data_IF_655827987067
#
_entry.id   IF_655827987067
#
_cell.length_a   1.000
_cell.length_b   1.000
_cell.length_c   1.000
_cell.angle_alpha   90.00
_cell.angle_beta   90.00
_cell.angle_gamma   90.00
#
_symmetry.space_group_name_H-M   'P 1'
#
loop_
_entity.id
_entity.type
_entity.pdbx_description
1 polymer ?
#
# COMPACT_ATOMS: atom_id res chain seq x y z
N UNK A 1 -42.81 5.37 -16.47
CA UNK A 1 -41.09 4.99 -16.18
C UNK A 1 -40.98 3.80 -15.13
N UNK A 2 -40.59 3.03 -14.95
CA UNK A 2 -40.79 1.81 -14.24
C UNK A 2 -40.12 2.19 -12.32
N UNK A 3 -40.96 1.93 -11.42
CA UNK A 3 -40.33 2.34 -9.98
C UNK A 3 -38.85 1.56 -9.76
N UNK A 4 -38.62 0.79 -10.93
CA UNK A 4 -37.28 0.42 -11.16
C UNK A 4 -36.35 1.24 -11.46
N UNK A 5 -36.91 1.85 -12.44
CA UNK A 5 -35.68 2.66 -13.12
C UNK A 5 -35.47 3.95 -12.31
N UNK A 6 -36.24 4.87 -11.43
CA UNK A 6 -36.46 5.70 -10.62
C UNK A 6 -35.29 5.06 -9.38
N UNK A 7 -35.50 4.06 -8.95
CA UNK A 7 -34.51 3.91 -7.59
C UNK A 7 -33.09 3.25 -8.06
N UNK A 8 -32.88 3.12 -9.42
CA UNK A 8 -31.83 3.00 -10.14
C UNK A 8 -30.81 4.21 -10.42
N UNK A 9 -31.72 5.44 -11.12
CA UNK A 9 -30.91 6.69 -11.05
C UNK A 9 -31.26 7.30 -9.41
N UNK A 10 -31.34 6.56 -8.56
CA UNK A 10 -31.04 7.28 -7.27
C UNK A 10 -30.07 6.78 -6.56
N UNK A 11 -29.27 5.31 -6.76
CA UNK A 11 -28.16 4.49 -6.52
C UNK A 11 -26.86 6.13 -7.15
N UNK A 12 -26.52 7.10 -7.10
CA UNK A 12 -26.24 7.46 -8.77
C UNK A 12 -24.67 7.36 -8.79
N UNK A 13 -24.96 7.15 -10.76
CA UNK A 13 -23.78 6.72 -11.73
C UNK A 13 -23.21 7.59 -10.97
N UNK A 14 -23.33 8.55 -10.38
CA UNK A 14 -21.59 9.24 -10.08
C UNK A 14 -20.84 8.30 -8.83
N UNK A 15 -21.39 7.55 -7.89
CA UNK A 15 -20.91 6.75 -6.64
C UNK A 15 -20.06 5.67 -7.41
N UNK A 16 -20.19 5.25 -8.39
CA UNK A 16 -19.56 3.88 -8.94
C UNK A 16 -18.67 4.18 -9.55
N UNK A 17 -18.45 5.27 -10.39
CA UNK A 17 -17.36 6.39 -10.66
C UNK A 17 -16.64 6.65 -10.14
N UNK A 18 -16.93 7.36 -8.68
CA UNK A 18 -15.74 7.27 -7.98
C UNK A 18 -15.32 6.15 -7.01
N UNK A 19 -16.22 5.35 -6.84
CA UNK A 19 -15.39 3.81 -6.32
C UNK A 19 -14.20 3.02 -7.52
N UNK A 20 -14.65 3.11 -8.53
CA UNK A 20 -14.05 2.69 -9.49
C UNK A 20 -12.81 3.57 -9.66
N UNK A 21 -12.72 5.09 -9.60
CA UNK A 21 -11.73 5.22 -9.94
C UNK A 21 -10.70 5.33 -8.58
N UNK A 22 -10.93 5.17 -7.28
CA UNK A 22 -10.37 4.74 -6.72
C UNK A 22 -9.69 3.65 -6.41
N UNK A 23 -10.71 2.35 -6.71
CA UNK A 23 -10.10 1.16 -7.09
C UNK A 23 -8.63 1.38 -8.54
N UNK A 24 -9.01 1.85 -9.21
CA UNK A 24 -7.94 2.09 -10.24
C UNK A 24 -6.64 2.44 -9.54
N UNK A 25 -6.59 3.86 -8.58
CA UNK A 25 -5.49 4.96 -7.98
C UNK A 25 -4.77 4.15 -7.25
N UNK A 26 -5.83 2.59 -6.57
CA UNK A 26 -5.07 1.97 -5.78
C UNK A 26 -4.05 0.99 -6.19
N UNK A 27 -4.69 0.48 -7.08
CA UNK A 27 -3.82 -0.14 -8.25
C UNK A 27 -2.39 0.39 -8.71
N UNK A 28 -2.47 1.57 -9.40
CA UNK A 28 -1.54 1.84 -9.87
C UNK A 28 -0.53 2.54 -8.48
N UNK A 29 -0.86 2.72 -7.35
CA UNK A 29 -0.11 3.20 -6.31
C UNK A 29 0.63 1.61 -5.88
N UNK A 30 -0.37 0.32 -5.71
CA UNK A 30 0.40 -0.84 -5.61
C UNK A 30 1.80 -0.94 -6.36
N UNK A 31 1.30 -0.72 -8.24
CA UNK A 31 2.57 -1.01 -8.89
C UNK A 31 3.37 -0.61 -8.49
N UNK A 32 3.30 1.19 -8.70
CA UNK A 32 4.54 2.08 -8.32
C UNK A 32 5.38 1.61 -7.35
N UNK A 33 4.61 1.22 -5.92
CA UNK A 33 5.00 1.04 -4.80
C UNK A 33 6.46 -0.46 -5.33
N UNK A 34 5.77 -1.84 -5.72
CA UNK A 34 6.07 -2.56 -6.18
C UNK A 34 7.93 -2.25 -6.93
N UNK A 35 7.12 -1.23 -8.39
CA UNK A 35 8.41 -0.39 -9.33
C UNK A 35 9.58 0.26 -8.05
N UNK A 36 8.99 0.86 -7.51
CA UNK A 36 10.01 1.49 -6.17
C UNK A 36 11.45 0.20 -5.38
N UNK A 37 10.28 -0.70 -5.13
CA UNK A 37 11.34 -1.65 -4.83
C UNK A 37 11.95 -2.29 -5.50
N UNK A 38 11.61 -2.49 -6.77
CA UNK A 38 12.72 -3.42 -8.00
C UNK A 38 13.92 -1.71 -8.12
N UNK A 39 13.42 -0.39 -8.24
CA UNK A 39 14.53 0.16 -8.47
C UNK A 39 15.29 0.62 -7.33
N UNK A 40 15.19 0.45 -5.62
CA UNK A 40 16.10 0.32 -4.88
C UNK A 40 16.96 -0.79 -5.05
N UNK A 41 16.56 -2.05 -4.67
CA UNK A 41 17.46 -3.60 -5.43
C UNK A 41 18.45 -3.01 -6.77
N UNK A 42 18.22 -2.01 -7.64
CA UNK A 42 18.96 -1.57 -8.70
C UNK A 42 20.17 -0.61 -8.06
N UNK A 43 19.26 0.16 -7.28
CA UNK A 43 20.33 1.21 -6.74
C UNK A 43 21.35 0.54 -5.97
N UNK A 44 20.73 -0.33 -5.19
CA UNK A 44 21.92 -1.12 -4.04
C UNK A 44 22.77 -2.03 -4.74
N UNK A 45 23.04 -1.71 -6.25
CA UNK A 45 23.78 -2.95 -6.91
C UNK A 45 23.44 -4.75 -7.48
N UNK A 46 22.79 -4.79 -6.86
CA UNK A 46 22.09 -6.34 -6.46
C UNK A 46 20.97 -6.66 -7.79
N UNK A 47 21.72 -7.81 -8.53
CA UNK A 47 20.96 -8.54 -9.61
C UNK A 47 20.20 -9.13 -9.00
N UNK A 48 18.73 -9.65 -9.85
CA UNK A 48 18.05 -10.86 -9.08
C UNK A 48 18.71 -11.96 -9.06
N UNK A 49 19.53 -12.60 -8.90
CA UNK A 49 20.23 -13.55 -8.84
C UNK A 49 20.97 -13.62 -7.07
N UNK A 50 22.12 -12.26 -7.02
CA UNK A 50 22.09 -11.76 -5.91
C UNK A 50 21.23 -11.73 -4.99
N UNK A 51 20.13 -11.49 -5.19
CA UNK A 51 18.86 -11.38 -4.29
C UNK A 51 18.31 -12.13 -4.34
N UNK A 52 18.09 -13.50 -4.78
CA UNK A 52 17.61 -14.53 -4.75
C UNK A 52 18.22 -15.27 -3.52
N UNK A 53 19.97 -15.21 -3.74
CA UNK A 53 20.84 -15.81 -3.10
C UNK A 53 20.82 -15.19 -1.57
N UNK A 54 20.69 -14.31 -1.66
CA UNK A 54 20.24 -13.61 -0.11
C UNK A 54 19.53 -13.93 0.82
N UNK A 55 18.01 -13.84 -0.13
CA UNK A 55 16.73 -14.43 0.15
C UNK A 55 16.66 -16.07 0.39
N UNK A 56 18.19 -16.89 -0.27
CA UNK A 56 17.79 -18.52 -0.05
C UNK A 56 16.79 -18.76 -0.89
N UNK A 57 16.08 -18.11 -2.36
CA UNK A 57 15.39 -18.39 -2.97
C UNK A 57 15.89 -18.37 -4.18
N UNK A 58 15.03 -19.37 -5.18
CA UNK A 58 15.20 -19.52 -6.69
C UNK A 58 15.49 -17.80 -7.19
N UNK A 59 16.13 -17.61 -8.45
CA UNK A 59 15.64 -15.85 -9.70
C UNK A 59 14.80 -16.18 -10.09
N UNK A 60 14.00 -17.26 -10.05
CA UNK A 60 12.46 -17.16 -10.94
C UNK A 60 11.32 -16.73 -9.84
N UNK A 61 11.36 -16.91 -8.34
CA UNK A 61 10.31 -16.25 -7.57
C UNK A 61 10.64 -14.58 -7.50
N UNK A 62 12.17 -14.19 -7.50
CA UNK A 62 12.85 -12.86 -7.94
C UNK A 62 11.86 -12.08 -9.13
N UNK A 63 12.37 -13.05 -10.28
CA UNK A 63 11.48 -12.66 -11.65
C UNK A 63 10.31 -12.28 -11.51
N UNK A 64 9.52 -13.17 -10.90
CA UNK A 64 7.74 -13.13 -10.75
C UNK A 64 7.42 -12.22 -9.91
N UNK A 65 8.28 -12.14 -8.84
CA UNK A 65 7.66 -10.90 -7.97
C UNK A 65 8.03 -9.74 -8.89
N UNK A 66 9.21 -9.25 -9.58
CA UNK A 66 9.37 -8.14 -10.76
C UNK A 66 8.30 -7.93 -11.62
N UNK A 67 7.76 -9.40 -12.13
CA UNK A 67 6.37 -8.87 -12.99
C UNK A 67 5.28 -8.11 -12.91
N UNK A 68 5.38 -6.99 -14.19
CA UNK A 68 4.32 -5.54 -14.06
C UNK A 68 2.81 -7.14 -13.88
N UNK A 69 2.24 -5.94 -12.60
CA UNK A 69 0.81 -7.05 -12.84
C UNK A 69 0.85 -8.09 -11.72
N UNK A 70 2.30 -8.20 -10.88
CA UNK A 70 2.03 -9.87 -10.11
C UNK A 70 1.66 -8.82 -9.01
N UNK A 71 0.13 -9.87 -7.81
CA UNK A 71 -0.06 -9.30 -6.88
C UNK A 71 0.57 -9.82 -5.63
N UNK A 72 2.08 -9.96 -5.35
CA UNK A 72 3.19 -10.17 -4.41
C UNK A 72 2.12 -10.51 -2.90
N UNK A 73 1.40 -11.00 -1.90
CA UNK A 73 1.88 -11.33 -0.96
C UNK A 73 2.48 -10.59 0.22
N UNK A 74 1.75 -9.49 0.79
CA UNK A 74 2.49 -8.75 1.76
C UNK A 74 3.77 -9.05 2.28
N UNK A 75 3.58 -10.63 3.03
CA UNK A 75 4.98 -11.11 3.44
C UNK A 75 6.08 -11.48 2.63
N UNK A 76 5.67 -11.46 1.18
CA UNK A 76 6.48 -11.70 0.45
C UNK A 76 7.30 -10.18 -0.06
N UNK A 77 6.61 -9.04 -0.01
CA UNK A 77 6.98 -7.91 0.31
C UNK A 77 8.40 -7.10 1.23
N UNK A 78 7.65 -7.71 2.35
CA UNK A 78 8.28 -7.71 3.54
C UNK A 78 9.88 -7.73 3.36
N UNK A 79 9.92 -9.14 3.07
CA UNK A 79 11.03 -10.24 2.81
C UNK A 79 11.49 -9.42 1.41
N UNK A 80 11.18 -9.00 0.38
CA UNK A 80 12.31 -8.44 -0.56
C UNK A 80 12.97 -7.20 -0.09
N UNK A 81 12.07 -6.64 0.54
CA UNK A 81 12.25 -4.89 1.56
C UNK A 81 13.48 -5.24 2.05
N UNK A 82 13.03 -6.30 3.14
CA UNK A 82 14.82 -6.74 4.04
C UNK A 82 15.74 -7.04 3.55
N UNK A 83 15.50 -7.77 2.14
CA UNK A 83 16.65 -8.28 1.75
C UNK A 83 17.59 -7.75 0.93
N UNK A 84 16.81 -6.26 0.71
CA UNK A 84 17.63 -4.78 -0.15
C UNK A 84 17.80 -3.82 0.74
N UNK A 85 17.74 -3.92 2.21
CA UNK A 85 18.14 -2.96 3.50
C UNK A 85 16.64 -1.79 3.42
N UNK A 86 15.72 -1.65 2.39
CA UNK A 86 14.64 -0.86 2.31
C UNK A 86 13.48 -0.71 3.65
N UNK A 87 13.65 0.54 4.16
CA UNK A 87 12.53 0.31 5.18
C UNK A 87 11.22 1.52 4.40
N UNK A 88 9.53 0.48 4.47
CA UNK A 88 8.60 1.36 4.10
C UNK A 88 7.48 1.53 5.47
N UNK A 89 6.29 2.36 5.20
CA UNK A 89 5.70 3.02 5.42
C UNK A 89 4.00 2.79 5.40
N UNK A 90 3.50 2.57 5.85
CA UNK A 90 1.93 2.59 5.46
C UNK A 90 0.80 3.52 5.89
N UNK A 91 0.18 4.19 5.08
CA UNK A 91 -0.73 5.46 5.71
C UNK A 91 -1.51 5.45 4.79
N UNK A 92 -3.03 5.99 5.68
CA UNK A 92 -4.08 5.59 5.33
C UNK A 92 -4.80 6.89 5.23
N UNK A 93 -5.48 7.22 4.14
CA UNK A 93 -6.65 8.66 4.45
C UNK A 93 -7.56 8.34 3.19
N UNK A 94 -8.94 8.56 4.38
CA UNK A 94 -10.32 8.75 3.63
C UNK A 94 -10.44 9.27 2.41
N UNK A 95 -10.52 8.81 1.48
CA UNK A 95 -11.18 9.50 0.40
C UNK A 95 -12.66 9.65 0.73
N UNK A 96 -12.70 11.37 0.21
CA UNK A 96 -13.60 12.36 0.69
C UNK A 96 -15.12 11.70 -0.62
N UNK A 97 -14.32 11.54 -1.44
CA UNK A 97 -15.02 11.21 -3.04
C UNK A 97 -15.88 9.85 -2.59
N UNK A 98 -15.76 9.05 -2.41
CA UNK A 98 -16.03 7.35 -1.86
C UNK A 98 -16.75 7.55 -0.53
N UNK A 99 -16.13 8.30 0.62
CA UNK A 99 -16.78 8.83 1.89
C UNK A 99 -17.34 10.12 2.07
N UNK A 100 -18.51 10.42 1.58
CA UNK A 100 -18.37 11.62 2.19
C UNK A 100 -18.74 11.28 3.70
N UNK A 101 -18.36 12.62 4.19
CA UNK A 101 -18.43 12.32 5.72
C UNK A 101 -19.82 12.90 6.02
N UNK A 102 -20.58 11.92 6.52
CA UNK A 102 -21.86 12.59 7.34
C UNK A 102 -21.50 13.64 8.43
N UNK A 103 -22.04 15.07 7.77
CA UNK A 103 -21.62 16.48 8.37
C UNK A 103 -22.74 16.32 9.59
N UNK A 104 -23.71 15.66 9.94
CA UNK A 104 -24.64 15.75 10.84
C UNK A 104 -23.89 14.63 12.18
N UNK A 105 -23.28 13.78 12.05
CA UNK A 105 -22.51 12.91 13.29
C UNK A 105 -21.43 13.89 14.03
N UNK A 106 -21.96 14.04 15.70
CA UNK A 106 -20.48 14.33 16.29
C UNK A 106 -19.73 13.62 16.87
N UNK A 107 -18.58 13.25 15.60
CA UNK A 107 -18.02 12.35 16.18
C UNK A 107 -17.09 12.81 17.38
N UNK A 108 -17.12 12.01 18.18
CA UNK A 108 -16.51 12.63 19.63
C UNK A 108 -15.00 11.97 19.25
N UNK A 109 -13.76 13.01 19.22
CA UNK A 109 -12.81 12.54 19.26
C UNK A 109 -12.19 12.17 20.05
N UNK A 110 -12.11 10.54 19.76
CA UNK A 110 -11.57 9.61 20.76
C UNK A 110 -9.82 9.82 19.43
N UNK A 111 -9.02 10.76 20.43
CA UNK A 111 -7.31 10.81 20.11
C UNK A 111 -7.17 9.54 20.42
N UNK A 112 -7.03 8.57 19.70
CA UNK A 112 -6.04 7.37 19.59
C UNK A 112 -4.63 8.73 18.82
N UNK A 113 -3.92 8.82 20.16
CA UNK A 113 -2.88 9.39 20.11
C UNK A 113 -1.41 8.14 19.61
N UNK A 114 -1.32 7.94 18.22
CA UNK A 114 -0.19 7.25 17.78
C UNK A 114 1.29 7.97 18.39
N UNK A 115 1.02 7.80 19.57
CA UNK A 115 2.24 8.45 20.42
C UNK A 115 3.15 7.61 20.37
N UNK A 116 4.01 7.19 19.50
CA UNK A 116 5.53 5.63 20.08
C UNK A 116 6.51 5.56 18.97
N UNK A 117 6.38 6.50 17.69
CA UNK A 117 7.18 6.26 16.75
C UNK A 117 8.63 6.64 17.00
N UNK A 118 8.49 7.63 18.04
CA UNK A 118 9.97 8.60 18.21
C UNK A 118 10.87 7.97 19.76
N UNK A 119 9.97 6.92 20.08
CA UNK A 119 10.69 5.95 22.02
C UNK A 119 11.01 4.93 21.14
N UNK A 120 11.45 4.35 20.12
CA UNK A 120 12.31 3.52 19.66
C UNK A 120 13.80 4.06 19.31
N UNK A 121 13.65 5.20 18.82
CA UNK A 121 14.67 5.19 18.01
C UNK A 121 15.48 5.93 18.90
N UNK A 122 15.35 5.91 20.52
CA UNK A 122 16.05 6.81 21.61
C UNK A 122 17.12 5.66 22.09
N UNK A 123 16.00 4.47 22.48
CA UNK A 123 16.81 3.38 23.01
C UNK A 123 18.09 2.74 22.79
N UNK A 124 18.48 2.75 21.75
CA UNK A 124 19.65 2.15 20.83
C UNK A 124 20.84 3.06 20.39
N UNK A 125 20.94 4.26 21.25
CA UNK A 125 21.87 4.79 21.04
C UNK A 125 22.93 5.29 22.89
N UNK A 126 22.27 4.51 23.76
CA UNK A 126 23.01 4.44 24.80
C UNK A 126 23.07 3.20 25.35
N UNK A 127 24.21 2.45 25.10
CA UNK A 127 24.67 1.62 25.52
C UNK A 127 26.02 1.23 25.08
N UNK A 128 27.01 1.64 25.23
CA UNK A 128 28.56 1.17 24.94
C UNK A 128 29.05 1.61 26.26
#
# INVERSE_FOLDING_TARGET
MSSYDEAMTLIGEDDLDAADDLAHHLAEQDSEFLAALVAHRTAAGLTQADLAAAWGRHKTAVSQFEQPGNDPRLSTIRRYAASIGVRYQHFLSLDSAVHRPDTDTPVSRARTTYSDADAWNRSTRTAS
#
